data_IF_481754325502
#
_entry.id   IF_481754325502
#
_cell.length_a   1.000
_cell.length_b   1.000
_cell.length_c   1.000
_cell.angle_alpha   90.00
_cell.angle_beta   90.00
_cell.angle_gamma   90.00
#
_symmetry.space_group_name_H-M   'P 1'
#
loop_
_entity.id
_entity.type
_entity.pdbx_description
1 polymer ?
#
# COMPACT_ATOMS: atom_id res chain seq x y z
N UNK A 1 19.25 -14.85 10.84
CA UNK A 1 19.40 -13.35 10.72
C UNK A 1 20.52 -12.70 9.84
N UNK A 2 19.41 -12.28 8.81
CA UNK A 2 20.24 -11.15 7.87
C UNK A 2 19.85 -9.52 8.45
N UNK A 3 20.21 -8.92 8.57
CA UNK A 3 20.30 -7.66 9.06
C UNK A 3 20.19 -7.03 7.78
N UNK A 4 19.15 -6.54 6.94
CA UNK A 4 19.66 -5.88 5.56
C UNK A 4 19.27 -4.22 6.01
N UNK A 5 20.20 -3.46 6.43
CA UNK A 5 20.88 -2.38 7.11
C UNK A 5 20.89 -1.49 5.56
N UNK A 6 19.65 -0.92 5.15
CA UNK A 6 19.90 0.28 4.18
C UNK A 6 20.34 1.69 4.65
N UNK A 7 21.29 2.19 3.92
CA UNK A 7 21.32 3.51 4.47
C UNK A 7 20.46 4.62 3.18
N UNK A 8 19.96 5.30 4.06
CA UNK A 8 19.45 6.46 3.46
C UNK A 8 20.34 7.47 3.68
N UNK A 9 20.24 8.28 2.51
CA UNK A 9 21.08 9.84 2.63
C UNK A 9 21.01 11.14 3.42
N UNK A 10 19.74 10.90 4.26
CA UNK A 10 19.10 11.67 5.11
C UNK A 10 19.38 11.34 6.52
N UNK A 11 19.65 10.26 6.80
CA UNK A 11 20.25 10.26 8.31
C UNK A 11 18.69 9.54 8.96
N UNK A 12 18.08 9.23 8.36
CA UNK A 12 16.37 8.50 9.38
C UNK A 12 16.34 6.99 9.10
N UNK A 13 16.46 6.14 10.09
CA UNK A 13 16.82 5.09 10.42
C UNK A 13 15.02 5.16 10.53
N UNK A 14 14.37 4.13 9.51
CA UNK A 14 13.29 3.34 10.08
C UNK A 14 13.53 2.13 10.46
N UNK A 15 14.07 1.91 11.65
CA UNK A 15 13.94 -0.16 11.81
C UNK A 15 12.63 -0.37 12.59
N UNK A 16 11.74 -0.65 11.71
CA UNK A 16 10.64 -1.34 12.14
C UNK A 16 11.02 -2.63 13.05
N UNK A 17 11.41 -2.53 14.28
CA UNK A 17 12.04 -3.28 15.57
C UNK A 17 10.77 -4.15 15.28
N UNK A 18 10.63 -5.53 14.70
CA UNK A 18 9.68 -6.83 15.55
C UNK A 18 8.35 -7.31 15.20
N UNK A 19 8.23 -6.97 13.75
CA UNK A 19 7.62 -7.00 12.72
C UNK A 19 7.82 -8.55 12.16
N UNK A 20 7.41 -9.36 12.27
CA UNK A 20 7.61 -10.38 11.46
C UNK A 20 6.84 -10.88 10.69
N UNK A 21 7.36 -10.81 9.46
CA UNK A 21 6.58 -11.16 7.96
C UNK A 21 5.69 -12.64 8.03
N UNK A 22 4.83 -12.76 8.11
CA UNK A 22 4.50 -13.87 7.88
C UNK A 22 4.56 -13.98 6.13
N UNK A 23 5.21 -15.26 5.77
CA UNK A 23 5.62 -15.96 4.21
C UNK A 23 3.68 -15.62 4.20
N UNK A 24 3.43 -15.10 3.51
CA UNK A 24 1.74 -15.34 2.02
C UNK A 24 1.49 -16.71 2.61
N UNK A 25 0.22 -16.97 2.59
CA UNK A 25 -0.40 -18.59 3.09
C UNK A 25 -0.08 -19.46 1.48
N UNK A 26 0.50 -20.50 1.86
CA UNK A 26 0.74 -21.27 0.70
C UNK A 26 -0.23 -21.19 -0.54
N UNK A 27 0.47 -20.77 -1.78
CA UNK A 27 0.03 -20.72 -2.95
C UNK A 27 -1.21 -22.03 -2.87
N UNK A 28 -2.34 -21.45 -3.38
CA UNK A 28 -3.22 -22.92 -3.52
C UNK A 28 -4.40 -23.05 -2.78
N UNK A 29 -4.74 -21.94 -1.47
CA UNK A 29 -5.86 -22.56 -0.90
C UNK A 29 -7.28 -21.41 -1.15
N UNK A 30 -7.07 -20.22 -1.68
CA UNK A 30 -7.96 -18.96 -1.35
C UNK A 30 -8.06 -18.70 -3.07
N UNK A 31 -8.65 -18.98 -4.38
CA UNK A 31 -9.15 -19.11 -5.51
C UNK A 31 -10.27 -18.30 -4.66
N UNK A 32 -10.23 -16.93 -4.74
CA UNK A 32 -11.58 -15.97 -4.30
C UNK A 32 -11.26 -15.69 -5.31
N UNK A 33 -12.86 -16.00 -6.56
CA UNK A 33 -13.15 -15.35 -7.32
C UNK A 33 -12.79 -13.29 -7.07
N UNK A 34 -12.21 -12.62 -7.60
CA UNK A 34 -12.13 -11.48 -7.49
C UNK A 34 -12.51 -10.42 -8.91
N UNK A 35 -13.33 -9.44 -9.10
CA UNK A 35 -14.03 -8.59 -9.92
C UNK A 35 -13.13 -7.53 -9.42
N UNK A 36 -12.42 -7.38 -10.58
CA UNK A 36 -11.82 -5.89 -10.80
C UNK A 36 -13.02 -4.72 -10.87
N UNK A 37 -12.94 -3.43 -9.82
CA UNK A 37 -13.77 -2.70 -9.91
C UNK A 37 -12.99 -1.76 -10.89
N UNK A 38 -13.46 -0.31 -11.64
CA UNK A 38 -13.17 1.11 -12.30
C UNK A 38 -12.23 1.21 -11.43
N UNK A 39 -11.49 1.47 -11.94
CA UNK A 39 -10.01 2.58 -11.40
C UNK A 39 -10.83 3.78 -10.73
N UNK A 40 -11.01 4.04 -9.16
CA UNK A 40 -11.01 4.63 -8.74
C UNK A 40 -10.64 6.19 -8.58
N UNK A 41 -10.94 7.09 -9.15
CA UNK A 41 -10.46 8.48 -9.01
C UNK A 41 -9.68 9.27 -8.01
N UNK A 42 -10.56 8.46 -6.88
CA UNK A 42 -9.51 9.00 -5.61
C UNK A 42 -8.31 8.52 -5.42
N UNK A 43 -8.10 7.22 -5.80
CA UNK A 43 -6.61 6.92 -5.66
C UNK A 43 -5.90 7.36 -6.82
N UNK A 44 -6.10 8.08 -7.60
CA UNK A 44 -5.14 8.48 -8.37
C UNK A 44 -5.28 10.48 -8.26
N UNK A 45 -5.54 11.07 -7.77
CA UNK A 45 -5.75 11.68 -6.47
C UNK A 45 -5.20 12.08 -5.24
N UNK A 46 -4.60 10.88 -5.02
CA UNK A 46 -3.38 10.27 -3.57
C UNK A 46 -2.45 10.41 -3.89
N UNK A 47 -1.66 9.92 -2.69
CA UNK A 47 0.17 9.62 -3.06
C UNK A 47 0.30 9.14 -4.52
N UNK A 48 -0.65 8.98 -5.19
CA UNK A 48 -0.52 8.00 -6.67
C UNK A 48 -0.67 9.39 -7.73
N UNK A 49 -0.80 10.19 -7.62
CA UNK A 49 -0.82 11.45 -8.26
C UNK A 49 0.35 11.78 -9.15
N UNK A 50 0.34 12.49 -9.87
CA UNK A 50 1.33 12.65 -11.03
C UNK A 50 2.16 13.80 -10.16
N UNK A 51 1.85 14.89 -9.55
CA UNK A 51 2.30 15.97 -8.68
C UNK A 51 2.78 14.90 -7.08
N UNK A 52 2.61 13.95 -7.00
CA UNK A 52 3.03 13.65 -6.14
C UNK A 52 4.42 12.01 -6.20
N UNK A 53 4.35 11.98 -7.50
CA UNK A 53 5.44 11.11 -7.91
C UNK A 53 6.40 11.45 -7.84
N UNK A 54 7.68 10.90 -8.45
CA UNK A 54 9.20 11.09 -8.77
C UNK A 54 8.63 10.61 -10.21
N UNK A 55 9.24 11.43 -10.97
CA UNK A 55 9.03 10.91 -12.44
C UNK A 55 9.60 9.57 -13.17
N UNK A 56 10.87 8.50 -12.22
CA UNK A 56 10.73 7.52 -12.15
C UNK A 56 9.98 6.66 -11.37
N UNK A 57 9.16 7.00 -10.66
CA UNK A 57 8.25 6.01 -9.91
C UNK A 57 7.66 5.30 -10.60
N UNK A 58 6.82 4.32 -10.28
CA UNK A 58 6.03 3.18 -11.04
C UNK A 58 5.16 2.57 -9.99
N UNK A 59 4.03 2.93 -10.19
CA UNK A 59 2.69 2.66 -9.36
C UNK A 59 1.78 2.05 -9.92
N UNK A 60 0.89 1.44 -8.82
CA UNK A 60 -0.36 -0.10 -9.47
C UNK A 60 -1.45 0.32 -8.54
N UNK A 61 -2.65 0.96 -8.38
CA UNK A 61 -3.79 1.56 -7.90
C UNK A 61 -4.67 0.81 -8.22
N UNK A 62 -5.70 -0.12 -7.51
CA UNK A 62 -6.22 -1.28 -8.00
C UNK A 62 -7.66 -1.57 -6.99
N UNK A 63 -8.75 -1.71 -7.80
CA UNK A 63 -9.96 -2.22 -6.45
C UNK A 63 -10.67 -3.38 -6.68
N UNK A 64 -11.08 -4.44 -6.15
CA UNK A 64 -11.25 -5.71 -6.30
C UNK A 64 -12.92 -5.42 -5.53
N UNK A 65 -13.97 -6.11 -5.58
CA UNK A 65 -14.53 -7.36 -5.32
C UNK A 65 -14.44 -8.27 -5.08
N UNK A 66 -14.41 -9.03 -3.93
CA UNK A 66 -14.30 -10.39 -3.64
C UNK A 66 -15.66 -10.82 -3.66
N UNK A 67 -15.70 -12.51 -4.41
CA UNK A 67 -17.17 -13.05 -4.46
C UNK A 67 -17.01 -13.97 -2.56
N UNK A 68 -15.76 -13.90 -1.62
CA UNK A 68 -16.09 -14.06 -0.57
C UNK A 68 -14.82 -13.51 0.13
N UNK A 69 -14.91 -12.32 1.09
CA UNK A 69 -14.11 -12.07 1.85
C UNK A 69 -13.50 -12.84 3.23
N UNK A 70 -11.64 -12.87 3.19
CA UNK A 70 -10.74 -14.16 3.87
C UNK A 70 -11.77 -13.05 5.19
N UNK A 71 -11.30 -14.09 6.29
CA UNK A 71 -11.12 -13.47 7.79
C UNK A 71 -10.20 -12.68 7.99
N UNK A 72 -9.50 -12.44 7.32
CA UNK A 72 -7.78 -11.93 7.74
C UNK A 72 -7.51 -11.43 6.36
N UNK A 73 -7.31 -10.52 6.21
CA UNK A 73 -6.65 -9.83 4.98
C UNK A 73 -4.96 -10.33 4.67
N UNK A 74 -4.06 -10.70 5.66
CA UNK A 74 -3.27 -11.66 5.70
C UNK A 74 -3.18 -13.06 4.70
N UNK A 75 -4.46 -13.76 4.91
CA UNK A 75 -4.79 -14.61 4.52
C UNK A 75 -5.17 -14.32 2.89
N UNK A 76 -5.36 -13.73 2.06
CA UNK A 76 -5.90 -13.03 0.65
C UNK A 76 -4.63 -13.64 0.14
N UNK A 77 -4.74 -14.23 -1.22
CA UNK A 77 -4.09 -14.57 -2.06
C UNK A 77 -4.01 -13.31 -2.97
N UNK A 78 -2.81 -12.75 -2.77
CA UNK A 78 -2.80 -10.96 -3.79
C UNK A 78 -2.14 -11.66 -5.00
N UNK A 79 -1.39 -12.84 -5.37
CA UNK A 79 -1.68 -13.24 -6.99
C UNK A 79 -2.71 -13.66 -7.36
N UNK A 80 -3.61 -13.94 -6.84
CA UNK A 80 -5.44 -14.52 -7.63
C UNK A 80 -5.34 -13.06 -7.53
N UNK A 81 -5.67 -11.83 -7.66
CA UNK A 81 -5.58 -10.78 -7.88
C UNK A 81 -4.97 -10.43 -9.40
N UNK A 82 -4.18 -11.00 -9.96
CA UNK A 82 -3.21 -10.42 -11.28
C UNK A 82 -2.72 -9.05 -11.11
N UNK A 83 -2.05 -9.05 -9.97
CA UNK A 83 -1.59 -7.59 -9.70
C UNK A 83 -0.32 -7.71 -10.69
N UNK A 84 0.16 -6.37 -11.41
CA UNK A 84 1.36 -6.17 -12.09
C UNK A 84 2.69 -6.09 -11.21
N UNK A 85 2.45 -5.55 -10.18
CA UNK A 85 3.55 -5.95 -9.56
C UNK A 85 3.95 -6.81 -8.58
N UNK A 86 2.98 -8.23 -8.60
CA UNK A 86 3.44 -9.34 -8.40
C UNK A 86 3.92 -10.61 -9.44
N UNK A 87 3.90 -9.93 -10.52
CA UNK A 87 3.97 -10.80 -12.14
C UNK A 87 5.72 -11.36 -12.13
N UNK A 88 5.55 -12.42 -12.07
CA UNK A 88 6.96 -13.26 -12.24
C UNK A 88 7.42 -13.61 -10.70
N UNK A 89 6.98 -12.57 -9.95
CA UNK A 89 7.14 -13.34 -8.62
C UNK A 89 6.82 -14.60 -7.63
N UNK A 90 8.11 -14.49 -6.59
CA UNK A 90 7.62 -14.88 -5.72
C UNK A 90 6.94 -15.29 -4.81
N UNK A 91 6.00 -15.58 -4.00
CA UNK A 91 4.96 -15.49 -3.02
C UNK A 91 5.52 -14.07 -2.26
N UNK A 92 4.47 -13.30 -2.49
CA UNK A 92 4.85 -11.67 -1.50
C UNK A 92 4.66 -12.37 0.00
N UNK A 93 5.89 -11.74 0.83
CA UNK A 93 5.50 -11.56 2.17
C UNK A 93 4.52 -10.44 2.65
N UNK A 94 3.46 -10.90 3.68
CA UNK A 94 2.83 -9.81 3.92
C UNK A 94 2.81 -9.86 5.23
N UNK A 95 2.33 -8.62 6.16
CA UNK A 95 2.42 -8.34 7.74
C UNK A 95 1.20 -7.43 7.82
N UNK A 96 0.40 -8.32 8.89
CA UNK A 96 -0.48 -7.08 9.15
C UNK A 96 -0.47 -5.79 9.93
N UNK A 97 -0.77 -5.13 9.58
CA UNK A 97 -1.07 -3.33 9.80
C UNK A 97 -2.43 -2.89 10.61
N UNK A 98 -2.28 -1.71 11.54
CA UNK A 98 -3.44 -0.89 11.54
C UNK A 98 -3.04 0.55 10.75
N UNK A 99 -4.35 0.71 10.55
CA UNK A 99 -4.72 2.41 9.86
C UNK A 99 -3.85 3.52 10.29
N UNK A 100 -3.69 3.21 11.61
CA UNK A 100 -2.19 4.36 12.15
C UNK A 100 -0.86 3.82 11.33
N UNK A 101 -0.64 2.92 11.70
CA UNK A 101 0.74 2.55 10.79
C UNK A 101 0.90 2.69 9.32
N UNK A 102 -0.55 2.37 8.73
CA UNK A 102 -0.88 3.26 7.25
C UNK A 102 -0.92 4.35 7.06
N UNK A 103 -1.51 5.25 7.69
CA UNK A 103 -1.25 6.48 7.50
C UNK A 103 -0.20 7.19 7.77
N UNK A 104 0.52 6.56 8.69
CA UNK A 104 1.94 7.60 8.72
C UNK A 104 3.29 7.04 7.88
N UNK A 105 3.19 5.66 7.24
CA UNK A 105 3.21 5.68 6.08
C UNK A 105 2.81 6.09 4.51
N UNK A 106 2.04 7.02 4.75
CA UNK A 106 1.19 7.66 3.35
C UNK A 106 1.70 8.76 3.78
N UNK A 107 1.79 9.50 4.67
CA UNK A 107 2.38 10.80 5.31
C UNK A 107 3.64 11.26 4.79
N UNK A 108 4.71 9.91 5.14
CA UNK A 108 6.25 9.69 4.72
C UNK A 108 6.29 10.14 3.12
N UNK A 109 5.26 8.87 2.39
CA UNK A 109 5.56 9.28 1.14
C UNK A 109 4.39 10.46 0.26
N UNK A 110 3.61 11.06 1.16
CA UNK A 110 3.72 11.96 0.34
C UNK A 110 4.15 13.49 0.86
N UNK A 111 5.26 13.20 1.70
CA UNK A 111 6.66 14.10 1.73
C UNK A 111 7.53 13.92 1.26
N UNK A 112 7.95 12.75 1.20
CA UNK A 112 9.62 12.37 0.71
C UNK A 112 9.58 12.52 -0.43
N UNK A 113 8.71 12.15 -1.44
CA UNK A 113 8.98 12.48 -2.92
C UNK A 113 9.47 11.23 -4.09
N UNK A 114 10.13 10.64 -3.35
CA UNK A 114 11.03 9.52 -3.73
C UNK A 114 12.48 9.97 -3.90
N UNK A 115 13.68 9.27 -4.87
CA UNK A 115 14.81 9.48 -4.54
C UNK A 115 15.26 10.54 -5.25
N UNK A 116 14.36 11.41 -5.91
CA UNK A 116 15.12 12.50 -6.92
C UNK A 116 13.88 13.85 -6.59
N UNK A 117 13.29 13.36 -5.54
CA UNK A 117 12.15 14.47 -5.66
C UNK A 117 12.42 15.37 -4.37
N UNK A 118 12.63 16.81 -4.47
CA UNK A 118 12.92 17.60 -3.37
C UNK A 118 11.65 17.58 -2.28
N UNK A 119 11.85 17.17 -0.85
CA UNK A 119 11.11 16.61 0.06
C UNK A 119 9.89 17.54 0.12
N UNK A 120 8.87 17.66 0.09
CA UNK A 120 7.70 18.13 0.22
C UNK A 120 7.27 18.98 1.30
N UNK A 121 6.38 20.19 1.25
CA UNK A 121 5.80 20.78 2.72
C UNK A 121 5.17 19.35 3.45
N UNK A 122 5.32 19.71 5.02
CA UNK A 122 4.49 18.90 5.47
C UNK A 122 2.66 19.16 5.34
N UNK A 123 2.33 20.63 4.87
CA UNK A 123 1.35 20.28 4.57
C UNK A 123 0.53 19.50 3.56
N UNK A 124 1.71 19.25 2.47
CA UNK A 124 1.32 18.74 1.64
C UNK A 124 1.36 17.49 1.63
N UNK A 125 2.35 16.69 2.11
CA UNK A 125 2.15 15.07 2.73
C UNK A 125 0.87 15.05 3.49
N UNK A 126 0.72 15.90 4.71
CA UNK A 126 -0.88 15.48 4.98
C UNK A 126 -1.55 15.73 4.12
N UNK A 127 -1.93 16.68 3.20
CA UNK A 127 -3.60 16.42 2.31
C UNK A 127 -2.84 14.67 1.43
N UNK A 128 -1.98 14.57 0.74
CA UNK A 128 -1.97 13.22 0.08
C UNK A 128 -1.92 12.38 1.40
N UNK A 129 -1.81 11.99 2.12
CA UNK A 129 -1.67 11.01 3.30
C UNK A 129 -3.01 10.49 3.88
N UNK A 130 -4.07 12.05 3.80
CA UNK A 130 -5.18 11.64 3.68
C UNK A 130 -6.35 11.21 3.11
N UNK A 131 -5.69 11.81 1.44
CA UNK A 131 -6.47 11.48 0.48
C UNK A 131 -6.68 9.98 0.10
N UNK A 132 -5.25 9.65 0.65
CA UNK A 132 -4.59 8.08 0.48
C UNK A 132 -5.67 7.10 0.90
N UNK A 133 -5.47 7.46 2.87
CA UNK A 133 -6.03 6.66 3.23
C UNK A 133 -7.81 6.57 3.11
N UNK A 134 -7.86 7.70 2.61
CA UNK A 134 -9.73 8.21 2.16
C UNK A 134 -10.19 6.97 1.12
N UNK A 135 -9.40 7.17 -0.13
CA UNK A 135 -9.34 6.14 -1.02
C UNK A 135 -9.31 4.89 -0.77
N UNK A 136 -8.38 4.52 0.39
CA UNK A 136 -7.97 2.95 0.38
C UNK A 136 -9.33 2.34 1.07
N UNK A 137 -9.73 2.98 2.05
CA UNK A 137 -10.82 3.04 2.91
C UNK A 137 -12.15 2.80 2.52
N UNK A 138 -11.93 3.29 1.54
CA UNK A 138 -13.52 3.47 0.28
C UNK A 138 -13.86 4.62 1.09
N UNK A 139 -13.71 5.84 1.84
CA UNK A 139 -14.78 6.63 2.15
C UNK A 139 -14.97 7.78 1.03
N UNK A 140 -16.27 7.90 1.77
CA UNK A 140 -16.47 9.40 0.20
C UNK A 140 -15.81 10.56 0.28
N UNK A 141 -15.69 11.14 -0.94
CA UNK A 141 -14.62 12.04 -1.10
C UNK A 141 -15.20 13.57 -0.10
N UNK A 142 -17.05 13.82 0.52
CA UNK A 142 -17.03 14.48 1.33
C UNK A 142 -16.86 14.42 3.03
N UNK A 143 -16.34 13.72 3.41
CA UNK A 143 -16.59 12.50 4.44
C UNK A 143 -15.54 13.51 5.37
N UNK A 144 -15.91 13.76 6.51
CA UNK A 144 -14.53 14.87 7.41
C UNK A 144 -13.25 13.85 7.64
N UNK A 145 -12.64 13.98 8.20
CA UNK A 145 -11.18 13.44 8.82
C UNK A 145 -11.46 12.18 10.16
N UNK A 146 -12.61 12.86 10.63
CA UNK A 146 -12.81 11.68 11.94
C UNK A 146 -13.73 10.62 11.26
N UNK A 147 -14.78 11.01 10.15
CA UNK A 147 -15.31 9.77 9.37
C UNK A 147 -14.36 9.03 8.33
N UNK A 148 -13.33 9.29 8.19
CA UNK A 148 -12.29 8.89 7.40
C UNK A 148 -11.65 7.90 8.43
N UNK A 149 -10.82 8.32 9.77
CA UNK A 149 -10.25 7.60 10.59
C UNK A 149 -11.26 6.19 10.99
N UNK A 150 -12.63 6.54 11.18
CA UNK A 150 -13.44 5.70 11.65
C UNK A 150 -14.08 4.38 11.03
N UNK A 151 -13.75 4.42 9.56
CA UNK A 151 -13.73 3.63 8.61
C UNK A 151 -12.64 3.16 8.30
N UNK A 152 -11.49 4.03 8.03
CA UNK A 152 -10.24 3.23 8.11
C UNK A 152 -9.77 2.11 8.94
N UNK A 153 -10.41 2.61 10.53
CA UNK A 153 -10.35 1.44 11.75
C UNK A 153 -10.99 0.19 11.58
N UNK A 154 -11.91 0.21 10.83
CA UNK A 154 -13.01 -0.47 10.42
C UNK A 154 -12.15 -1.21 9.72
N UNK A 155 -11.50 -0.95 8.53
CA UNK A 155 -10.86 -1.69 7.81
C UNK A 155 -9.65 -2.83 8.39
N UNK A 156 -9.61 -4.21 7.46
CA UNK A 156 -8.30 -4.61 8.00
C UNK A 156 -7.26 -4.62 6.82
N UNK A 157 -6.16 -4.42 7.38
CA UNK A 157 -4.85 -3.29 6.53
C UNK A 157 -3.41 -4.99 6.82
N UNK A 158 -2.89 -4.61 5.38
CA UNK A 158 -1.11 -5.37 5.40
C UNK A 158 -0.79 -4.57 4.56
N UNK A 159 0.26 -4.90 5.00
CA UNK A 159 1.78 -3.89 4.33
C UNK A 159 2.12 -5.76 3.71
N UNK A 160 2.80 -5.46 2.12
CA UNK A 160 3.53 -6.78 1.30
C UNK A 160 4.86 -6.24 0.77
N UNK A 161 5.89 -6.99 0.49
CA UNK A 161 7.00 -6.82 -0.19
C UNK A 161 6.79 -8.12 -1.16
N UNK A 162 7.30 -8.13 -2.30
CA UNK A 162 7.90 -8.72 -2.81
C UNK A 162 8.94 -9.16 -3.65
N UNK A 163 9.86 -9.98 -3.93
CA UNK A 163 10.82 -10.24 -4.67
C UNK A 163 10.14 -10.15 -6.33
N UNK A 164 9.69 -9.21 -6.95
CA UNK A 164 9.49 -9.16 -8.38
C UNK A 164 10.58 -8.30 -8.70
N UNK A 165 10.59 -8.10 -10.00
CA UNK A 165 11.31 -7.17 -10.67
C UNK A 165 10.45 -6.11 -11.00
N UNK A 166 9.71 -5.62 -10.61
CA UNK A 166 8.81 -4.45 -10.54
C UNK A 166 8.96 -3.92 -9.09
N UNK A 167 9.64 -4.27 -8.20
CA UNK A 167 9.82 -3.79 -6.74
C UNK A 167 11.50 -2.98 -7.37
N UNK A 168 11.77 -2.12 -7.54
CA UNK A 168 13.43 -2.13 -7.86
C UNK A 168 14.54 -1.90 -6.43
N UNK A 169 13.99 -2.05 -5.26
CA UNK A 169 14.50 -2.28 -4.38
C UNK A 169 15.72 -1.03 -3.56
N UNK A 170 15.21 0.06 -4.16
CA UNK A 170 16.28 1.57 -4.11
C UNK A 170 15.67 2.17 -3.08
N UNK A 171 15.44 3.09 -3.27
CA UNK A 171 14.66 3.92 -2.27
C UNK A 171 13.07 3.63 -1.38
N UNK A 172 11.58 3.30 -2.26
CA UNK A 172 10.49 2.80 -1.87
C UNK A 172 10.23 2.08 -2.43
N UNK A 173 9.77 1.07 -1.74
CA UNK A 173 9.06 -0.22 -2.34
C UNK A 173 7.70 -0.20 -1.61
N UNK A 174 6.90 -0.06 -1.53
CA UNK A 174 5.60 -0.05 -0.63
C UNK A 174 4.49 -0.75 -1.28
N UNK A 175 3.82 -1.82 -0.82
CA UNK A 175 2.54 -2.84 -1.17
C UNK A 175 2.05 -2.39 0.31
N UNK A 176 0.77 -1.99 -0.18
CA UNK A 176 -0.77 -1.99 0.54
C UNK A 176 -2.00 -2.18 0.05
N UNK A 177 -2.39 -3.13 1.47
CA UNK A 177 -3.76 -3.59 1.16
C UNK A 177 -4.53 -3.29 1.87
N UNK A 178 -5.91 -2.95 1.71
CA UNK A 178 -7.10 -2.49 2.48
C UNK A 178 -8.49 -3.78 2.09
N UNK A 179 -8.68 -4.56 3.18
CA UNK A 179 -9.87 -5.41 3.06
C UNK A 179 -10.90 -4.65 3.76
N UNK A 180 -11.83 -4.15 3.45
CA UNK A 180 -12.72 -2.78 3.95
C UNK A 180 -14.00 -4.24 4.02
N UNK A 181 -15.02 -3.76 4.92
CA UNK A 181 -16.44 -4.38 6.13
C UNK A 181 -16.99 -4.60 4.47
N UNK A 182 -17.20 -4.45 3.43
CA UNK A 182 -17.82 -4.83 2.41
C UNK A 182 -17.50 -5.40 1.56
N UNK A 183 -16.35 -6.27 1.52
CA UNK A 183 -15.77 -7.42 1.19
C UNK A 183 -15.18 -6.80 -0.17
N UNK A 184 -15.02 -4.85 -0.54
CA UNK A 184 -13.99 -5.36 -1.31
C UNK A 184 -12.45 -5.01 -0.63
N UNK A 185 -11.70 -5.10 -1.60
CA UNK A 185 -10.20 -4.66 -1.25
C UNK A 185 -9.28 -4.00 -2.79
N UNK A 186 -8.94 -2.73 -1.20
CA UNK A 186 -8.18 -1.95 -2.22
C UNK A 186 -6.73 -2.23 -2.27
N UNK A 187 -6.08 -2.19 -3.13
CA UNK A 187 -4.30 -2.29 -3.26
C UNK A 187 -3.68 -1.19 -3.99
N UNK A 188 -2.90 -0.78 -2.97
CA UNK A 188 -1.16 0.58 -3.71
C UNK A 188 -0.21 -0.43 -3.67
N UNK A 189 0.40 -0.23 -4.86
CA UNK A 189 1.74 -0.50 -4.64
C UNK A 189 2.47 0.99 -5.59
N UNK A 190 3.64 1.16 -5.01
CA UNK A 190 4.65 2.21 -5.24
C UNK A 190 6.07 1.49 -5.45
N UNK A 191 6.84 1.40 -5.74
CA UNK A 191 8.47 1.73 -5.81
C UNK A 191 9.41 2.99 -7.01
N UNK A 192 10.11 3.32 -6.82
CA UNK A 192 11.26 4.09 -7.29
C UNK A 192 12.49 3.56 -7.62
N UNK A 193 12.60 4.23 -9.30
CA UNK A 193 14.13 3.66 -9.87
C UNK A 193 15.13 4.80 -9.62
N UNK A 194 16.70 4.38 -9.37
CA UNK A 194 17.66 5.34 -9.56
C UNK A 194 17.22 6.10 -10.90
#
# INVERSE_FOLDING_TARGET
RVSTRRHDTLGNWFEFEGASWARGGAPGTWTTGAKELPCDARLMASVLSEEALAPNATWEGRVFKLDRAPLRVEALSLFSLGLDCLAGATPPRARASTSHEVLALLLQLGTGGGAYVVARSAAWGRLLGWRSLRALSGAPETASLEVVAALASSCQWAQFESESDWFNHVVIDVGLVCLRPDGTVAVLALTDTD
#
